data_IF_397102997618
#
_entry.id   IF_397102997618
#
_cell.length_a   1.000
_cell.length_b   1.000
_cell.length_c   1.000
_cell.angle_alpha   90.00
_cell.angle_beta   90.00
_cell.angle_gamma   90.00
#
_symmetry.space_group_name_H-M   'P 1'
#
loop_
_entity.id
_entity.type
_entity.pdbx_description
1 polymer ?
#
# COMPACT_ATOMS: atom_id res chain seq x y z
N UNK A 1 -0.77 11.38 20.21
CA UNK A 1 -1.78 10.74 19.29
C UNK A 1 -1.33 9.00 20.13
N UNK A 2 -2.29 8.45 20.78
CA UNK A 2 -2.42 6.87 20.24
C UNK A 2 -2.84 6.54 18.59
N UNK A 3 -1.29 5.47 18.78
CA UNK A 3 -1.52 4.95 17.48
C UNK A 3 -1.19 3.52 16.86
N UNK A 4 -2.82 2.82 16.67
CA UNK A 4 -2.07 1.41 16.02
C UNK A 4 -1.31 1.24 14.71
N UNK A 5 -0.64 0.70 14.55
CA UNK A 5 -0.25 0.27 13.53
C UNK A 5 -0.93 -1.67 13.28
N UNK A 6 -1.13 -1.88 12.29
CA UNK A 6 -1.85 -3.13 12.05
C UNK A 6 -0.91 -3.59 10.75
N UNK A 7 -0.16 -4.40 11.14
CA UNK A 7 0.64 -4.94 9.99
C UNK A 7 2.04 -4.18 10.19
N UNK A 8 3.10 -5.10 11.20
CA UNK A 8 3.99 -4.36 10.65
C UNK A 8 5.53 -5.05 10.26
N UNK A 9 5.34 -5.12 8.87
CA UNK A 9 6.38 -5.98 8.22
C UNK A 9 6.73 -4.44 8.03
N UNK A 10 7.67 -4.48 6.75
CA UNK A 10 8.36 -3.70 6.02
C UNK A 10 8.49 -1.99 6.09
N UNK A 11 6.67 -1.55 5.80
CA UNK A 11 6.22 -0.16 5.34
C UNK A 11 5.90 -0.26 7.21
N UNK A 12 5.06 -1.04 7.22
CA UNK A 12 4.53 -0.75 9.04
C UNK A 12 5.60 -0.74 10.18
N UNK A 13 6.46 -0.88 9.91
CA UNK A 13 8.15 -0.71 10.70
C UNK A 13 8.30 0.47 10.68
N UNK A 14 8.37 1.34 9.30
CA UNK A 14 8.97 2.36 9.15
C UNK A 14 8.00 3.75 9.68
N UNK A 15 6.68 3.14 9.51
CA UNK A 15 5.55 3.76 10.11
C UNK A 15 5.81 3.89 11.47
N UNK A 16 5.80 2.75 12.25
CA UNK A 16 5.93 2.78 13.62
C UNK A 16 6.98 3.28 14.57
N UNK A 17 8.18 3.43 14.06
CA UNK A 17 9.13 3.79 14.07
C UNK A 17 9.27 5.65 14.53
N UNK A 18 8.68 5.84 13.35
CA UNK A 18 8.98 7.46 13.16
C UNK A 18 7.65 7.79 13.62
N UNK A 19 6.77 7.68 13.73
CA UNK A 19 5.39 8.06 14.62
C UNK A 19 5.65 7.69 16.25
N UNK A 20 6.29 6.70 16.47
CA UNK A 20 6.89 6.76 17.87
C UNK A 20 8.00 7.70 18.53
N UNK A 21 9.23 7.96 17.43
CA UNK A 21 10.12 8.60 17.99
C UNK A 21 10.02 10.38 17.65
N UNK A 22 8.72 10.52 17.20
CA UNK A 22 7.68 12.11 16.98
C UNK A 22 7.49 12.52 18.41
N UNK A 23 6.87 11.13 19.05
CA UNK A 23 6.63 11.54 20.63
C UNK A 23 5.15 10.83 20.98
N UNK A 24 4.76 10.20 19.77
CA UNK A 24 3.39 9.18 20.00
C UNK A 24 3.42 8.08 20.64
N UNK A 25 2.44 7.69 20.81
CA UNK A 25 2.08 6.55 22.04
C UNK A 25 1.76 4.92 20.90
N UNK A 26 2.48 4.62 20.05
CA UNK A 26 2.47 3.56 19.43
C UNK A 26 2.01 2.29 19.76
N UNK A 27 1.09 1.56 19.15
CA UNK A 27 1.47 0.26 19.40
C UNK A 27 1.82 -0.37 17.95
N UNK A 28 2.85 -1.67 17.48
CA UNK A 28 2.67 -2.29 16.67
C UNK A 28 1.94 -3.59 16.39
N UNK A 29 1.16 -4.31 15.81
CA UNK A 29 0.35 -5.87 15.50
C UNK A 29 1.01 -6.03 14.74
N UNK A 30 1.20 -7.12 14.40
CA UNK A 30 1.57 -7.90 13.85
C UNK A 30 1.60 -9.59 14.59
N UNK A 31 1.84 -10.47 13.43
CA UNK A 31 1.36 -11.99 13.51
C UNK A 31 3.01 -12.71 13.47
N UNK A 32 3.77 -12.07 13.19
CA UNK A 32 5.49 -12.67 13.20
C UNK A 32 6.31 -12.01 14.11
N UNK A 33 6.15 -13.15 15.52
CA UNK A 33 6.49 -12.91 16.38
C UNK A 33 8.19 -12.67 16.94
N UNK A 34 8.53 -13.20 16.21
CA UNK A 34 10.40 -13.12 16.13
C UNK A 34 10.65 -11.52 16.11
N UNK A 35 10.09 -11.15 14.91
CA UNK A 35 9.92 -9.31 14.63
C UNK A 35 9.21 -8.78 15.52
N UNK A 36 8.11 -8.81 16.19
CA UNK A 36 7.64 -8.20 17.46
C UNK A 36 8.66 -8.62 18.56
N UNK A 37 9.12 -9.71 19.10
CA UNK A 37 10.21 -9.82 20.46
C UNK A 37 11.34 -9.27 20.17
N UNK A 38 11.92 -9.07 18.97
CA UNK A 38 13.00 -8.20 18.62
C UNK A 38 12.85 -6.69 18.90
N UNK A 39 11.97 -6.41 18.79
CA UNK A 39 11.67 -4.58 18.59
C UNK A 39 11.44 -4.55 20.34
N UNK A 40 10.89 -5.55 20.91
CA UNK A 40 10.56 -5.30 22.68
C UNK A 40 12.23 -5.77 22.98
N UNK A 41 12.90 -6.51 22.79
CA UNK A 41 13.72 -6.38 23.63
C UNK A 41 15.15 -5.21 23.20
N UNK A 42 15.18 -5.29 22.10
CA UNK A 42 15.89 -4.34 21.52
C UNK A 42 15.78 -2.79 21.02
N UNK A 43 14.53 -2.77 20.56
CA UNK A 43 13.98 -1.70 19.81
C UNK A 43 13.86 -1.78 18.65
N UNK A 44 13.16 -1.18 18.04
CA UNK A 44 12.89 -0.95 16.39
C UNK A 44 14.27 -0.08 15.56
N UNK A 45 14.99 -1.07 14.82
CA UNK A 45 16.46 -0.22 14.51
C UNK A 45 15.56 0.34 13.05
N UNK A 46 16.62 1.00 12.61
CA UNK A 46 15.51 2.09 11.19
C UNK A 46 17.06 2.23 10.51
N UNK A 47 17.05 2.03 9.64
CA UNK A 47 18.21 2.56 8.61
C UNK A 47 17.29 2.75 7.31
N UNK A 48 18.86 3.74 6.20
CA UNK A 48 18.35 3.95 5.23
C UNK A 48 17.99 5.49 4.90
N UNK A 49 16.75 5.63 4.40
CA UNK A 49 16.12 7.00 4.00
C UNK A 49 16.02 7.73 5.09
N UNK A 50 15.52 7.69 6.32
CA UNK A 50 14.83 7.95 7.36
C UNK A 50 16.22 8.44 8.17
N UNK A 51 17.26 8.14 7.54
CA UNK A 51 18.43 7.94 8.76
C UNK A 51 18.35 6.75 9.48
N UNK A 52 19.33 6.71 10.47
CA UNK A 52 19.96 5.68 11.46
C UNK A 52 19.58 6.10 12.80
N UNK A 53 18.85 5.26 13.51
CA UNK A 53 18.38 5.00 14.72
C UNK A 53 17.52 3.73 15.29
N UNK A 54 17.64 3.53 16.77
CA UNK A 54 16.78 2.52 17.40
C UNK A 54 15.56 3.23 18.21
N UNK A 55 14.41 2.74 17.88
CA UNK A 55 13.29 3.33 18.74
C UNK A 55 12.57 2.10 19.71
N UNK A 56 12.62 3.02 21.12
CA UNK A 56 12.76 1.66 22.12
C UNK A 56 11.09 1.70 22.84
N UNK A 57 10.34 2.90 22.21
CA UNK A 57 8.86 3.78 22.81
C UNK A 57 8.07 2.94 22.46
N UNK A 58 8.19 1.83 21.34
CA UNK A 58 7.09 0.82 21.08
C UNK A 58 6.52 -0.10 21.33
N UNK A 59 4.94 -0.41 21.54
CA UNK A 59 4.55 -1.49 22.75
C UNK A 59 4.33 -2.25 21.12
N UNK A 60 4.46 -3.65 21.65
CA UNK A 60 4.49 -4.21 20.37
C UNK A 60 3.16 -6.34 21.09
N UNK A 61 2.09 -6.69 19.90
CA UNK A 61 1.07 -7.25 20.12
C UNK A 61 0.94 -8.14 19.12
N UNK A 62 0.97 -9.59 19.50
CA UNK A 62 -0.23 -10.26 17.81
C UNK A 62 -1.73 -9.88 18.07
N UNK A 63 -2.10 -8.98 19.19
CA UNK A 63 -3.37 -8.93 18.98
C UNK A 63 -3.97 -6.98 18.90
N UNK A 64 -4.72 -7.12 18.41
CA UNK A 64 -4.61 -5.06 18.45
C UNK A 64 -5.70 -5.05 19.45
N UNK A 65 -6.30 -5.39 20.43
CA UNK A 65 -7.39 -5.48 21.73
C UNK A 65 -6.23 -5.37 22.66
N UNK A 66 -5.42 -5.64 23.22
CA UNK A 66 -4.31 -5.77 23.58
C UNK A 66 -4.03 -3.83 23.94
N UNK A 67 -4.06 -2.94 22.82
CA UNK A 67 -3.89 -1.63 22.58
C UNK A 67 -5.33 -0.95 23.25
N UNK A 68 -5.90 -1.28 23.55
CA UNK A 68 -7.15 -0.71 23.81
C UNK A 68 -7.97 0.25 22.92
N UNK A 69 -8.74 1.47 23.19
CA UNK A 69 -9.21 2.15 22.33
C UNK A 69 -7.85 3.76 22.02
N UNK A 70 -8.11 3.93 20.93
CA UNK A 70 -6.92 4.95 19.64
C UNK A 70 -7.25 6.25 19.50
N UNK A 71 -6.64 6.59 18.86
CA UNK A 71 -7.41 7.93 18.02
C UNK A 71 -7.06 7.49 16.52
N UNK A 72 -6.01 6.47 15.80
CA UNK A 72 -5.90 6.55 14.87
C UNK A 72 -5.61 4.76 14.45
N UNK A 73 -5.99 4.33 13.87
CA UNK A 73 -5.72 3.08 13.35
C UNK A 73 -4.60 2.98 11.71
N UNK A 74 -3.53 2.61 11.96
CA UNK A 74 -3.07 2.48 10.54
C UNK A 74 -2.84 1.11 9.80
N UNK A 75 -4.00 0.53 9.14
CA UNK A 75 -3.41 -0.94 8.83
C UNK A 75 -2.72 -0.83 7.61
N UNK A 76 -1.49 -1.47 8.10
CA UNK A 76 -0.23 -1.70 6.66
C UNK A 76 -0.14 -3.15 6.37
N UNK A 77 -1.26 -3.81 6.78
CA UNK A 77 -1.28 -5.13 5.79
C UNK A 77 -1.24 -5.22 4.53
N UNK A 78 -0.55 -6.62 3.75
CA UNK A 78 -0.72 -6.75 2.70
C UNK A 78 -2.63 -6.61 2.54
N UNK A 79 -2.77 -6.39 1.07
CA UNK A 79 -3.89 -6.31 0.49
C UNK A 79 -5.07 -7.54 1.36
N UNK A 80 -4.77 -8.50 0.99
CA UNK A 80 -5.38 -9.76 1.29
C UNK A 80 -6.09 -9.37 3.04
N UNK A 81 -5.01 -9.26 3.23
CA UNK A 81 -5.26 -9.42 5.14
C UNK A 81 -5.92 -8.16 5.92
N UNK A 82 -6.40 -6.76 5.08
CA UNK A 82 -6.99 -5.73 5.23
C UNK A 82 -8.33 -6.13 5.82
N UNK A 83 -9.14 -7.13 5.31
CA UNK A 83 -10.32 -7.29 5.97
C UNK A 83 -10.57 -7.99 7.51
N UNK A 84 -9.10 -8.94 7.29
CA UNK A 84 -9.16 -9.52 8.45
C UNK A 84 -8.45 -8.56 10.02
N UNK A 85 -7.68 -7.65 9.48
CA UNK A 85 -7.02 -6.88 10.14
C UNK A 85 -8.68 -5.85 10.51
N UNK A 86 -9.11 -5.36 9.84
CA UNK A 86 -10.63 -4.59 10.16
C UNK A 86 -11.87 -5.22 11.22
N UNK A 87 -11.70 -6.65 10.98
CA UNK A 87 -12.54 -7.44 11.89
C UNK A 87 -11.60 -7.10 13.10
N UNK A 88 -10.03 -7.55 13.65
CA UNK A 88 -9.59 -7.34 14.70
C UNK A 88 -9.77 -5.96 15.65
N UNK A 89 -10.38 -4.74 15.11
CA UNK A 89 -10.15 -3.76 15.56
C UNK A 89 -11.38 -3.36 16.47
N UNK A 90 -12.36 -4.15 16.69
CA UNK A 90 -13.70 -3.52 17.52
C UNK A 90 -13.39 -3.20 18.79
N UNK A 91 -12.19 -3.77 19.57
CA UNK A 91 -11.93 -2.79 20.57
C UNK A 91 -10.94 -1.82 20.40
N UNK A 92 -10.88 -1.34 19.89
CA UNK A 92 -9.51 -0.10 19.35
C UNK A 92 -10.40 1.18 19.34
N UNK A 93 -11.84 0.64 18.92
CA UNK A 93 -12.82 1.69 17.75
C UNK A 93 -13.63 2.86 18.87
N UNK A 94 -13.21 3.61 18.65
CA UNK A 94 -14.38 4.72 19.22
C UNK A 94 -15.20 5.61 18.15
N UNK A 95 -16.04 6.44 18.69
CA UNK A 95 -16.87 7.36 17.31
C UNK A 95 -15.65 8.42 16.95
N UNK A 96 -14.81 8.83 17.31
CA UNK A 96 -13.50 9.29 16.87
C UNK A 96 -12.62 8.85 16.51
N UNK A 97 -12.33 7.49 16.27
CA UNK A 97 -11.17 6.65 16.02
C UNK A 97 -10.98 6.92 14.56
N UNK A 98 -10.24 7.20 13.80
CA UNK A 98 -9.80 7.60 12.87
C UNK A 98 -9.18 5.76 11.93
N UNK A 99 -9.19 5.37 10.65
CA UNK A 99 -8.59 3.87 10.31
C UNK A 99 -7.88 4.31 9.11
N UNK A 100 -6.92 5.09 8.61
CA UNK A 100 -6.08 5.06 7.80
C UNK A 100 -5.44 3.90 6.84
N UNK A 101 -5.25 3.70 5.90
CA UNK A 101 -4.66 2.60 4.74
C UNK A 101 -4.19 3.13 3.87
N UNK A 102 -2.73 2.62 3.82
CA UNK A 102 -1.78 2.75 2.57
C UNK A 102 -1.49 2.07 1.64
N UNK A 103 -2.70 1.10 1.05
CA UNK A 103 -2.53 -0.03 0.33
C UNK A 103 -2.05 -0.02 -1.39
N UNK A 104 -1.44 -1.18 -1.74
CA UNK A 104 -1.22 -0.74 -3.43
C UNK A 104 -2.96 -1.05 -3.84
N UNK A 105 -2.64 -1.01 -5.27
CA UNK A 105 -4.00 -1.60 -5.45
C UNK A 105 -5.15 -0.97 -5.10
N UNK A 106 -6.61 -1.77 -5.19
CA UNK A 106 -7.66 -1.15 -5.27
C UNK A 106 -8.75 -1.73 -4.15
N UNK A 107 -9.40 -1.34 -3.61
CA UNK A 107 -10.49 -2.47 -2.70
C UNK A 107 -10.11 -2.08 -1.23
N UNK A 108 -9.49 -1.07 -0.73
CA UNK A 108 -8.91 -1.54 0.59
C UNK A 108 -9.59 -0.52 1.12
N UNK A 109 -10.42 1.00 1.38
CA UNK A 109 -11.52 1.19 1.86
C UNK A 109 -12.31 0.81 2.14
N UNK A 110 -12.60 -0.41 1.01
CA UNK A 110 -14.38 -1.23 0.55
C UNK A 110 -14.26 -2.01 1.47
N UNK A 111 -12.82 -2.79 1.78
CA UNK A 111 -12.69 -3.82 2.55
C UNK A 111 -12.64 -3.82 4.26
N UNK A 112 -12.51 -2.63 4.53
CA UNK A 112 -12.45 -1.97 5.96
C UNK A 112 -14.03 -1.42 5.94
N UNK A 113 -14.50 -0.75 5.07
CA UNK A 113 -16.03 -0.29 5.49
C UNK A 113 -16.80 -1.41 5.57
N UNK A 114 -16.73 -2.49 5.28
CA UNK A 114 -17.52 -3.75 5.67
C UNK A 114 -17.61 -4.03 7.11
N UNK A 115 -16.85 -4.02 7.42
CA UNK A 115 -16.88 -4.18 8.92
C UNK A 115 -16.91 -2.59 10.26
N UNK A 116 -16.57 -0.97 9.27
CA UNK A 116 -15.89 -0.17 10.04
C UNK A 116 -17.13 1.03 9.07
N UNK A 117 -17.29 1.79 10.07
CA UNK A 117 -17.90 3.28 9.74
C UNK A 117 -16.71 3.64 8.69
N UNK A 118 -17.36 3.52 6.98
CA UNK A 118 -16.78 4.73 6.45
C UNK A 118 -16.42 6.21 6.59
N UNK A 119 -17.31 6.47 6.95
CA UNK A 119 -17.10 8.03 7.71
C UNK A 119 -15.77 8.35 8.01
N UNK A 120 -15.26 7.31 8.72
CA UNK A 120 -14.03 7.61 9.66
C UNK A 120 -12.84 6.72 9.05
N UNK A 121 -12.94 6.38 7.52
CA UNK A 121 -11.92 6.09 6.56
C UNK A 121 -11.29 7.31 6.05
N UNK A 122 -9.75 7.06 6.21
CA UNK A 122 -9.11 7.66 5.43
C UNK A 122 -8.17 6.80 4.24
N UNK A 123 -7.85 7.08 3.17
CA UNK A 123 -7.79 6.47 1.89
C UNK A 123 -5.83 7.50 2.04
N UNK A 124 -4.97 6.78 1.52
CA UNK A 124 -3.56 7.08 1.30
C UNK A 124 -2.89 6.00 0.22
N UNK A 125 -2.04 6.69 -0.56
CA UNK A 125 -1.25 6.46 -1.44
C UNK A 125 0.47 7.06 -1.14
N UNK A 126 1.22 6.12 -1.02
CA UNK A 126 2.70 6.61 -1.12
C UNK A 126 3.22 6.66 -2.61
N UNK A 127 4.14 7.13 -3.12
CA UNK A 127 5.44 7.36 -4.34
C UNK A 127 6.40 7.21 -3.76
N UNK A 128 7.24 6.66 -4.63
CA UNK A 128 8.59 6.47 -4.35
C UNK A 128 9.33 6.00 -2.33
N UNK A 129 7.92 5.42 -1.99
CA UNK A 129 8.17 5.00 -1.18
C UNK A 129 8.53 3.40 -0.69
N UNK A 130 9.43 2.78 -0.14
CA UNK A 130 10.03 1.28 -0.19
C UNK A 130 10.88 1.04 1.34
N UNK A 131 10.45 -0.13 1.53
CA UNK A 131 11.07 -0.47 2.77
C UNK A 131 11.04 -1.76 2.33
N UNK A 132 12.11 -2.57 3.30
CA UNK A 132 12.72 -4.21 3.57
C UNK A 132 12.99 -4.29 4.97
N UNK A 133 12.97 -5.28 5.03
CA UNK A 133 13.13 -5.89 6.80
C UNK A 133 14.04 -6.63 6.52
N UNK A 134 15.60 -6.72 6.57
CA UNK A 134 16.44 -7.39 6.73
C UNK A 134 17.22 -8.63 7.65
N UNK A 135 16.46 -8.00 8.52
CA UNK A 135 16.29 -9.21 10.11
C UNK A 135 15.35 -8.71 10.65
N UNK A 136 14.43 -9.76 11.60
CA UNK A 136 13.58 -9.06 12.66
C UNK A 136 14.09 -7.99 13.80
N UNK A 137 13.13 -7.13 13.85
CA UNK A 137 13.85 -5.96 14.58
C UNK A 137 14.29 -4.96 13.63
N UNK A 138 14.85 -4.98 12.60
CA UNK A 138 15.42 -4.17 11.90
C UNK A 138 14.74 -3.64 10.16
N UNK A 139 14.36 -2.57 9.73
CA UNK A 139 13.79 -2.20 8.90
C UNK A 139 14.55 -1.35 8.06
N UNK A 140 14.91 -1.56 6.65
CA UNK A 140 15.70 -0.55 6.47
C UNK A 140 15.03 0.39 5.14
N UNK A 141 14.52 1.87 5.28
CA UNK A 141 13.75 2.56 4.43
C UNK A 141 14.70 2.80 3.22
N UNK A 142 14.03 1.85 2.23
CA UNK A 142 15.06 2.58 0.82
C UNK A 142 14.63 3.66 0.08
N UNK A 143 13.53 4.07 0.44
CA UNK A 143 13.55 5.75 -0.16
C UNK A 143 11.89 6.30 0.42
N UNK A 144 11.93 7.91 0.60
CA UNK A 144 10.83 8.56 0.79
C UNK A 144 10.34 9.54 -0.02
N UNK A 145 9.24 9.43 -0.78
CA UNK A 145 8.97 10.60 -1.58
C UNK A 145 8.00 11.17 -1.08
N UNK A 146 6.53 10.96 -1.14
CA UNK A 146 5.33 11.81 -0.58
C UNK A 146 4.30 10.39 -0.56
N UNK A 147 3.79 10.66 0.67
CA UNK A 147 2.60 10.35 0.66
C UNK A 147 1.62 11.26 0.78
N UNK A 148 0.22 11.07 0.24
CA UNK A 148 -0.70 11.35 -0.41
C UNK A 148 -1.82 10.63 0.38
N UNK A 149 -2.64 11.93 1.07
CA UNK A 149 -3.91 11.25 2.08
C UNK A 149 -5.06 11.88 1.60
N UNK A 150 -6.02 11.47 1.90
CA UNK A 150 -7.99 12.26 1.37
C UNK A 150 -8.71 11.17 2.32
N UNK A 151 -10.05 11.94 2.32
CA UNK A 151 -11.22 11.15 2.72
C UNK A 151 -11.61 10.44 2.26
N UNK A 152 -12.20 9.05 2.41
CA UNK A 152 -12.61 7.99 1.44
C UNK A 152 -13.70 8.50 0.40
N UNK A 153 -14.76 9.62 0.96
CA UNK A 153 -15.42 10.08 0.38
C UNK A 153 -15.70 11.51 -0.69
N UNK A 154 -14.14 11.84 -0.38
CA UNK A 154 -13.56 13.29 -0.70
C UNK A 154 -13.84 14.08 0.42
N UNK A 155 -13.37 15.26 -0.45
CA UNK A 155 -12.92 16.55 0.08
C UNK A 155 -12.12 16.83 1.37
N UNK A 156 -11.80 18.18 1.84
CA UNK A 156 -11.32 18.18 3.31
C UNK A 156 -11.62 18.12 4.77
N UNK A 157 -11.22 18.06 5.13
CA UNK A 157 -11.33 18.39 6.90
C UNK A 157 -10.31 18.30 7.72
N UNK A 158 -10.95 18.79 8.68
CA UNK A 158 -9.63 19.17 9.40
C UNK A 158 -8.93 17.83 10.75
N UNK A 159 -10.04 17.02 10.60
CA UNK A 159 -9.11 15.76 10.88
C UNK A 159 -7.87 15.18 9.92
N UNK A 160 -8.53 15.64 8.83
CA UNK A 160 -7.35 14.85 7.48
C UNK A 160 -6.08 15.65 7.87
N UNK A 161 -6.13 16.75 7.76
CA UNK A 161 -5.19 18.18 8.34
C UNK A 161 -4.62 17.71 9.57
N UNK A 162 -5.31 17.36 10.46
CA UNK A 162 -4.35 16.94 11.36
C UNK A 162 -4.33 15.81 11.66
N UNK A 163 -4.29 14.38 10.87
CA UNK A 163 -3.58 13.30 10.70
C UNK A 163 -2.29 13.66 10.11
N UNK A 164 -2.49 14.18 9.03
CA UNK A 164 -1.26 14.89 7.30
C UNK A 164 -0.43 15.58 8.44
N UNK A 165 -0.56 16.65 9.78
CA UNK A 165 0.15 17.10 10.24
C UNK A 165 1.12 16.18 11.81
N UNK A 166 0.65 15.06 12.08
CA UNK A 166 0.94 14.49 13.01
C UNK A 166 2.12 13.35 12.22
N UNK A 167 1.64 13.03 10.87
CA UNK A 167 2.77 12.56 10.59
C UNK A 167 4.02 13.28 9.49
N UNK A 168 3.71 14.54 9.53
CA UNK A 168 4.76 15.64 9.19
C UNK A 168 5.92 16.04 10.48
N UNK A 169 5.36 16.42 11.51
CA UNK A 169 6.14 16.09 12.33
C UNK A 169 6.90 14.83 12.73
N UNK A 170 6.31 13.62 12.19
CA UNK A 170 7.08 12.16 12.43
C UNK A 170 8.05 12.64 11.36
N UNK A 171 8.29 13.46 10.63
CA UNK A 171 9.06 13.20 9.37
C UNK A 171 8.80 13.00 8.19
N UNK A 172 7.90 11.91 7.77
CA UNK A 172 7.31 12.11 6.37
C UNK A 172 6.90 13.11 5.78
N UNK A 173 6.83 13.30 4.14
CA UNK A 173 6.73 14.35 3.60
C UNK A 173 5.18 13.62 2.95
N UNK A 174 3.94 14.45 3.62
CA UNK A 174 3.04 14.07 3.20
C UNK A 174 2.09 15.32 3.24
N UNK A 175 0.84 15.30 2.15
CA UNK A 175 0.14 16.40 1.43
C UNK A 175 -1.27 15.07 1.34
N UNK A 176 -2.12 16.48 1.69
CA UNK A 176 -3.76 16.02 1.79
C UNK A 176 -4.53 16.27 0.45
N UNK A 177 -5.09 16.01 -0.14
CA UNK A 177 -6.08 16.04 -1.07
C UNK A 177 -7.40 15.96 -1.16
N UNK A 178 -8.20 16.92 -1.90
CA UNK A 178 -9.38 16.20 -1.90
C UNK A 178 -10.35 15.19 -2.52
N UNK A 179 -9.66 14.64 -3.78
CA UNK A 179 -9.59 13.58 -4.36
C UNK A 179 -8.39 12.88 -4.30
N UNK A 180 -9.05 11.99 -3.38
CA UNK A 180 -7.60 10.97 -3.36
C UNK A 180 -7.88 9.86 -4.22
N UNK A 181 -8.91 9.85 -4.49
CA UNK A 181 -9.35 8.61 -5.25
C UNK A 181 -8.56 8.43 -6.61
N UNK A 182 -8.96 9.99 -7.43
CA UNK A 182 -7.99 9.88 -8.56
C UNK A 182 -6.38 9.46 -8.62
N UNK A 183 -5.90 10.08 -7.65
CA UNK A 183 -4.20 10.03 -7.41
C UNK A 183 -4.15 8.35 -7.20
N UNK A 184 -4.72 7.67 -5.97
CA UNK A 184 -5.48 6.01 -6.25
C UNK A 184 -5.03 5.25 -7.53
N UNK A 185 -6.00 5.92 -8.53
CA UNK A 185 -6.60 5.37 -9.61
C UNK A 185 -4.98 5.76 -10.70
N UNK A 186 -4.42 6.70 -10.91
CA UNK A 186 -3.50 7.17 -11.60
C UNK A 186 -1.99 6.13 -10.84
N UNK A 187 -1.63 6.13 -10.27
CA UNK A 187 -0.70 4.98 -9.49
C UNK A 187 -1.12 3.84 -9.66
N UNK A 188 -2.34 3.53 -9.75
CA UNK A 188 -2.99 1.84 -9.81
C UNK A 188 -2.90 1.28 -11.52
N UNK A 189 -3.29 2.53 -12.49
CA UNK A 189 -2.74 1.93 -14.01
C UNK A 189 -1.27 1.66 -14.14
N UNK A 190 -0.53 2.86 -13.66
CA UNK A 190 0.98 2.42 -13.66
C UNK A 190 0.87 0.89 -13.09
N UNK A 191 0.67 0.68 -11.66
CA UNK A 191 0.79 -0.94 -11.12
C UNK A 191 0.70 -1.96 -11.99
N UNK A 192 -0.67 -1.35 -12.77
CA UNK A 192 -1.18 -2.86 -13.54
C UNK A 192 -0.83 -2.88 -14.68
N UNK A 193 -0.35 -1.87 -15.56
CA UNK A 193 0.83 -2.19 -16.38
C UNK A 193 2.06 -2.56 -16.35
N UNK A 194 2.82 -1.97 -15.50
CA UNK A 194 4.43 -2.61 -15.50
C UNK A 194 4.61 -3.72 -14.27
N UNK A 195 3.90 -3.26 -12.69
CA UNK A 195 4.48 -4.49 -12.08
C UNK A 195 3.68 -5.88 -12.79
N UNK A 196 2.49 -5.62 -13.42
CA UNK A 196 1.74 -6.84 -13.96
C UNK A 196 2.96 -7.91 -14.83
N UNK A 197 3.40 -6.95 -16.02
CA UNK A 197 4.36 -7.75 -17.11
C UNK A 197 5.42 -7.65 -16.73
N UNK A 198 6.38 -6.79 -15.54
CA UNK A 198 7.51 -7.17 -15.24
C UNK A 198 7.31 -8.34 -13.96
N UNK A 199 6.25 -8.39 -13.65
CA UNK A 199 6.47 -10.11 -12.79
C UNK A 199 5.91 -11.31 -13.78
N UNK A 200 5.20 -10.75 -14.47
CA UNK A 200 4.45 -12.20 -15.32
C UNK A 200 5.96 -12.61 -16.46
N UNK A 201 7.02 -11.55 -16.40
CA UNK A 201 8.10 -11.63 -17.86
C UNK A 201 9.31 -11.76 -16.94
N UNK A 202 9.47 -11.44 -15.66
CA UNK A 202 10.65 -11.42 -14.63
C UNK A 202 11.37 -10.70 -15.56
N UNK A 203 10.92 -9.35 -15.46
CA UNK A 203 11.73 -8.09 -16.08
C UNK A 203 12.15 -6.87 -15.13
N UNK A 204 12.82 -6.10 -15.32
CA UNK A 204 13.14 -4.84 -14.58
C UNK A 204 11.92 -3.59 -15.65
N UNK A 205 11.27 -2.46 -14.82
CA UNK A 205 10.47 -1.59 -15.64
C UNK A 205 10.74 -0.88 -16.89
N UNK A 206 12.62 -0.93 -17.25
CA UNK A 206 13.07 -0.49 -18.42
C UNK A 206 13.22 -1.78 -19.34
N UNK A 207 13.50 -2.80 -19.23
CA UNK A 207 13.45 -3.88 -19.95
C UNK A 207 11.56 -4.35 -20.79
N UNK A 208 10.53 -4.04 -19.65
CA UNK A 208 9.68 -4.27 -20.18
C UNK A 208 9.37 -3.38 -20.90
N UNK A 209 9.53 -1.93 -21.03
CA UNK A 209 9.43 -1.14 -22.23
C UNK A 209 10.46 -0.78 -22.96
N UNK A 210 11.66 -1.69 -23.24
CA UNK A 210 12.50 -1.74 -24.43
C UNK A 210 12.13 -2.80 -25.11
N UNK A 211 11.62 -3.39 -24.87
CA UNK A 211 11.07 -4.84 -25.46
C UNK A 211 9.58 -4.74 -25.90
N UNK A 212 9.29 -4.64 -27.25
CA UNK A 212 8.30 -4.41 -28.14
C UNK A 212 7.40 -5.21 -28.01
N UNK A 213 7.54 -6.34 -27.26
CA UNK A 213 6.25 -7.31 -26.90
C UNK A 213 5.95 -7.02 -25.61
N UNK A 214 6.60 -6.83 -25.06
CA UNK A 214 6.04 -6.95 -22.92
C UNK A 214 5.88 -5.43 -22.95
N UNK A 215 6.47 -4.79 -24.01
CA UNK A 215 5.71 -3.42 -23.59
C UNK A 215 4.50 -3.07 -24.34
N UNK A 216 3.81 -3.80 -25.42
CA UNK A 216 2.46 -4.29 -25.75
C UNK A 216 1.32 -4.77 -24.77
N UNK A 217 1.64 -5.85 -24.29
CA UNK A 217 1.40 -6.24 -23.43
C UNK A 217 0.89 -5.19 -21.93
N UNK A 218 2.39 -4.59 -21.40
CA UNK A 218 1.86 -3.52 -20.29
C UNK A 218 0.97 -2.36 -21.16
N UNK A 219 0.77 -1.64 -22.07
CA UNK A 219 0.16 -1.16 -22.34
C UNK A 219 -1.41 -1.69 -22.17
N UNK A 220 -1.52 -2.95 -22.91
CA UNK A 220 -2.90 -3.34 -22.79
C UNK A 220 -3.67 -3.44 -21.45
N UNK A 221 -2.64 -3.57 -20.62
CA UNK A 221 -3.01 -3.93 -19.50
C UNK A 221 -3.76 -2.91 -18.41
N UNK A 222 -2.91 -1.75 -18.99
CA UNK A 222 -3.12 -0.20 -18.39
C UNK A 222 -4.01 0.10 -18.68
N UNK A 223 -4.09 0.22 -20.58
CA UNK A 223 -5.30 0.74 -21.03
C UNK A 223 -6.50 0.15 -20.61
N UNK A 224 -6.99 -1.05 -20.32
CA UNK A 224 -7.92 -1.66 -19.48
C UNK A 224 -8.22 -1.15 -18.15
N UNK A 225 -7.33 -0.95 -17.62
CA UNK A 225 -7.66 -0.40 -15.83
C UNK A 225 -8.21 1.13 -16.36
N UNK A 226 -7.38 2.34 -17.35
CA UNK A 226 -7.60 3.30 -17.49
C UNK A 226 -9.25 3.06 -17.97
N UNK A 227 -9.50 2.47 -18.66
CA UNK A 227 -11.25 2.19 -19.27
C UNK A 227 -12.26 2.68 -18.46
N UNK A 228 -11.68 1.35 -17.81
CA UNK A 228 -12.71 0.97 -16.54
C UNK A 228 -12.80 1.82 -14.99
N UNK A 229 -11.78 2.82 -14.91
CA UNK A 229 -11.34 3.82 -14.16
C UNK A 229 -11.96 5.26 -14.71
N UNK A 230 -12.23 5.50 -16.06
CA UNK A 230 -13.32 6.55 -17.15
C UNK A 230 -14.94 6.08 -16.59
N UNK A 231 -15.39 4.41 -16.61
CA UNK A 231 -16.15 4.15 -16.93
C UNK A 231 -16.94 4.51 -15.03
N UNK A 232 -15.77 4.14 -14.16
CA UNK A 232 -16.35 4.83 -12.94
C UNK A 232 -16.51 5.92 -12.34
N UNK A 233 -16.27 6.83 -13.64
CA UNK A 233 -16.32 8.23 -13.26
C UNK A 233 -15.28 8.79 -12.54
N UNK A 234 -13.70 8.28 -12.77
CA UNK A 234 -12.41 8.89 -12.26
C UNK A 234 -12.31 9.89 -13.39
N UNK A 235 -11.59 11.29 -12.71
CA UNK A 235 -11.18 12.33 -13.26
C UNK A 235 -9.50 12.32 -13.02
N UNK A 236 -8.95 11.60 -14.51
CA UNK A 236 -7.43 11.40 -14.41
C UNK A 236 -6.91 12.97 -14.84
N UNK A 237 -5.37 13.27 -14.13
CA UNK A 237 -4.82 14.39 -14.41
C UNK A 237 -4.10 14.19 -15.87
N UNK A 238 -4.11 13.52 -16.74
CA UNK A 238 -3.56 13.19 -17.82
C UNK A 238 -4.97 12.97 -18.78
N UNK A 239 -4.22 12.81 -20.22
CA UNK A 239 -5.43 12.70 -21.44
C UNK A 239 -4.60 11.73 -21.86
N UNK A 240 -3.16 10.82 -22.08
CA UNK A 240 -2.98 9.78 -22.45
C UNK A 240 -2.38 9.21 -21.47
N UNK A 241 -2.61 7.86 -21.15
CA UNK A 241 -2.58 6.92 -20.66
C UNK A 241 -0.88 5.50 -20.87
N UNK A 242 -0.98 6.16 -21.94
CA UNK A 242 0.37 4.96 -22.21
C UNK A 242 1.73 5.68 -22.09
N UNK A 243 1.50 7.53 -22.71
CA UNK A 243 2.57 8.77 -22.27
C UNK A 243 2.84 8.53 -20.50
N UNK A 244 1.67 8.47 -20.15
CA UNK A 244 1.61 8.86 -18.42
C UNK A 244 2.48 7.34 -17.64
N UNK A 245 1.90 6.04 -18.61
CA UNK A 245 3.10 4.70 -17.89
C UNK A 245 4.30 4.98 -18.07
N UNK A 246 4.73 5.27 -19.01
CA UNK A 246 5.42 5.44 -19.87
C UNK A 246 6.57 6.54 -18.98
N UNK A 247 6.27 7.73 -18.46
CA UNK A 247 6.80 8.46 -18.26
C UNK A 247 7.34 8.35 -16.34
N UNK A 248 6.01 7.60 -16.14
CA UNK A 248 6.44 6.94 -14.57
C UNK A 248 7.79 6.04 -14.91
N UNK A 249 7.49 5.03 -15.73
CA UNK A 249 8.39 3.58 -15.74
C UNK A 249 9.98 4.16 -16.07
N UNK A 250 10.14 5.62 -16.83
CA UNK A 250 11.25 6.08 -16.97
C UNK A 250 12.05 6.66 -16.00
N UNK A 251 11.15 7.04 -14.70
CA UNK A 251 11.88 7.70 -13.78
C UNK A 251 12.86 6.67 -12.97
N UNK A 252 12.40 5.11 -13.13
CA UNK A 252 13.46 4.01 -11.97
C UNK A 252 13.39 2.64 -12.98
N UNK A 253 14.08 3.21 -14.60
CA UNK A 253 14.07 1.76 -15.35
C UNK A 253 14.73 0.36 -14.51
N UNK A 254 15.75 0.77 -13.75
CA UNK A 254 16.32 -0.69 -13.14
C UNK A 254 15.59 -1.20 -11.97
N UNK A 255 14.16 -0.99 -12.28
CA UNK A 255 13.52 -1.20 -10.40
C UNK A 255 12.68 -2.66 -10.58
N UNK A 256 13.15 -3.19 -9.98
CA UNK A 256 12.21 -4.01 -10.00
C UNK A 256 11.06 -3.93 -8.96
N UNK A 257 9.79 -4.41 -9.60
CA UNK A 257 8.29 -3.72 -8.78
C UNK A 257 8.05 -4.61 -7.42
N UNK A 258 7.19 -4.49 -6.73
CA UNK A 258 6.82 -5.45 -5.69
C UNK A 258 6.49 -6.43 -5.71
N UNK A 259 5.94 -6.55 -6.64
CA UNK A 259 5.23 -7.60 -7.23
C UNK A 259 6.40 -8.78 -7.57
N UNK A 260 7.23 -8.09 -8.75
CA UNK A 260 8.65 -9.03 -9.23
C UNK A 260 9.20 -9.51 -7.72
N UNK A 261 9.77 -8.37 -7.01
CA UNK A 261 10.45 -8.90 -5.56
C UNK A 261 9.95 -9.90 -4.51
N UNK A 262 8.28 -9.95 -3.92
CA UNK A 262 7.55 -11.03 -4.05
C UNK A 262 7.26 -12.35 -4.54
N UNK A 263 7.22 -12.57 -5.71
CA UNK A 263 7.73 -13.68 -6.67
C UNK A 263 9.20 -14.24 -6.40
N UNK A 264 10.45 -13.53 -6.25
CA UNK A 264 11.50 -13.85 -5.98
C UNK A 264 12.13 -14.10 -4.81
N UNK A 265 11.80 -13.59 -4.19
CA UNK A 265 11.62 -13.85 -2.32
C UNK A 265 10.56 -15.38 -1.93
N UNK A 266 9.58 -15.95 -3.27
CA UNK A 266 8.44 -16.96 -2.95
C UNK A 266 7.60 -16.44 -2.18
N UNK A 267 7.14 -15.05 -2.38
CA UNK A 267 5.84 -14.99 -1.37
C UNK A 267 4.51 -14.33 -2.04
N UNK A 268 3.51 -14.36 -1.57
CA UNK A 268 2.60 -14.17 -1.91
C UNK A 268 2.66 -12.81 -2.47
N UNK A 269 1.77 -12.47 -3.90
CA UNK A 269 1.84 -11.05 -4.17
C UNK A 269 0.38 -10.09 -3.92
N UNK A 270 0.43 -9.09 -4.69
CA UNK A 270 -0.84 -8.25 -4.36
C UNK A 270 -1.55 -8.48 -5.86
N UNK A 271 -1.12 -9.45 -6.13
CA UNK A 271 -2.04 -9.22 -7.71
C UNK A 271 -3.43 -9.06 -7.67
N UNK A 272 -4.44 -9.90 -6.57
CA UNK A 272 -5.60 -9.89 -6.56
C UNK A 272 -6.32 -8.53 -6.54
N UNK A 273 -5.18 -7.55 -6.00
CA UNK A 273 -5.62 -5.80 -5.65
C UNK A 273 -5.02 -5.25 -6.54
N UNK A 274 -4.50 -5.68 -7.29
CA UNK A 274 -3.65 -4.57 -9.17
C UNK A 274 -4.62 -5.71 -9.95
N UNK A 275 -3.81 -6.45 -11.11
CA UNK A 275 -4.42 -6.73 -11.97
C UNK A 275 -5.74 -7.54 -11.86
N UNK A 276 -5.73 -8.51 -10.76
CA UNK A 276 -6.72 -8.88 -10.69
C UNK A 276 -7.99 -8.21 -10.30
N UNK A 277 -8.11 -7.01 -9.60
CA UNK A 277 -8.95 -6.00 -9.35
C UNK A 277 -9.71 -5.24 -10.45
N UNK A 278 -9.16 -5.04 -11.54
CA UNK A 278 -9.27 -4.42 -13.11
C UNK A 278 -10.82 -5.56 -13.48
N UNK A 279 -10.78 -6.60 -13.45
CA UNK A 279 -12.25 -7.10 -14.14
C UNK A 279 -12.60 -7.02 -13.12
N UNK A 280 -12.83 -7.01 -12.05
CA UNK A 280 -13.51 -7.02 -10.95
C UNK A 280 -14.31 -5.91 -10.87
N UNK A 281 -13.86 -4.61 -10.77
CA UNK A 281 -14.67 -3.27 -11.58
C UNK A 281 -14.77 -3.01 -12.69
N UNK A 282 -14.52 -4.22 -13.72
CA UNK A 282 -14.92 -3.86 -14.87
C UNK A 282 -16.80 -4.35 -15.40
N UNK A 283 -16.57 -5.82 -14.41
CA UNK A 283 -17.93 -6.05 -14.22
C UNK A 283 -18.88 -5.62 -13.75
N UNK A 284 -18.73 -4.41 -12.89
CA UNK A 284 -19.53 -3.59 -12.04
C UNK A 284 -19.72 -2.32 -13.05
N UNK A 285 -19.10 -2.29 -14.18
CA UNK A 285 -19.47 -0.64 -14.76
C UNK A 285 -19.32 -1.78 -16.31
N UNK A 286 -20.18 -2.73 -16.29
CA UNK A 286 -20.37 -3.56 -17.50
C UNK A 286 -19.59 -3.66 -19.06
N UNK A 287 -18.31 -3.88 -18.75
CA UNK A 287 -17.00 -3.66 -19.30
C UNK A 287 -16.24 -5.14 -19.07
N UNK A 288 -15.27 -5.81 -19.66
CA UNK A 288 -13.86 -6.50 -19.82
C UNK A 288 -12.87 -6.21 -19.69
N UNK A 289 -11.83 -7.13 -19.10
CA UNK A 289 -10.56 -6.72 -18.93
C UNK A 289 -9.69 -8.34 -19.22
N UNK A 290 -9.95 -8.63 -20.66
CA UNK A 290 -9.01 -10.30 -21.02
C UNK A 290 -7.62 -9.99 -20.29
N UNK A 291 -7.08 -9.05 -20.65
CA UNK A 291 -5.54 -9.02 -20.30
C UNK A 291 -4.94 -9.01 -18.91
N UNK A 292 -5.83 -8.37 -18.22
CA UNK A 292 -5.63 -8.43 -16.83
C UNK A 292 -5.80 -9.62 -16.26
N UNK A 293 -7.22 -10.36 -16.24
CA UNK A 293 -7.84 -12.10 -15.80
C UNK A 293 -6.88 -12.84 -16.73
N UNK A 294 -5.89 -12.94 -17.98
CA UNK A 294 -4.92 -13.53 -18.04
C UNK A 294 -3.48 -13.50 -17.52
N UNK A 295 -3.29 -12.01 -17.07
CA UNK A 295 -1.87 -11.80 -16.51
C UNK A 295 -2.03 -12.06 -14.91
N UNK A 296 -3.53 -11.97 -14.30
CA UNK A 296 -3.92 -12.52 -13.19
C UNK A 296 -3.60 -14.05 -12.99
N UNK A 297 -3.90 -14.34 -13.72
CA UNK A 297 -3.95 -16.22 -13.70
C UNK A 297 -2.54 -16.62 -13.86
N UNK A 298 -1.71 -15.95 -14.71
CA UNK A 298 -0.24 -16.09 -14.62
C UNK A 298 0.72 -15.92 -13.78
N UNK A 299 -0.07 -14.81 -13.32
CA UNK A 299 1.07 -14.55 -11.72
C UNK A 299 0.38 -15.69 -10.60
N UNK A 300 -0.95 -15.91 -10.43
CA UNK A 300 -1.48 -16.68 -9.48
C UNK A 300 -0.68 -18.08 -9.76
N UNK A 301 -0.06 -19.01 -10.69
CA UNK A 301 0.17 -19.84 -11.46
C UNK A 301 1.41 -20.57 -10.47
N UNK A 302 2.11 -19.12 -10.94
CA UNK A 302 4.09 -19.15 -10.57
C UNK A 302 3.40 -18.98 -9.01
N UNK A 303 3.00 -18.66 -8.35
CA UNK A 303 2.83 -17.90 -6.84
C UNK A 303 2.00 -19.70 -6.19
N UNK A 304 1.72 -20.50 -7.01
CA UNK A 304 0.86 -22.09 -6.85
C UNK A 304 2.34 -22.99 -6.90
N UNK A 305 3.26 -22.88 -7.63
CA UNK A 305 4.53 -22.88 -7.20
C UNK A 305 5.54 -22.96 -5.94
N UNK A 306 5.36 -22.13 -5.17
CA UNK A 306 5.35 -22.33 -3.98
C UNK A 306 5.24 -22.61 -2.32
N UNK A 307 4.24 -23.41 -3.03
CA UNK A 307 3.06 -24.21 -1.56
C UNK A 307 3.79 -25.35 -1.70
N UNK A 308 4.30 -25.88 -2.70
CA UNK A 308 4.97 -27.33 -2.77
C UNK A 308 6.16 -27.51 -2.21
#
# INVERSE_FOLDING_TARGET
MKIVIVGTGAMGSVYAALLADSGNEVWAIDLWQEHLDAINDHGLQVSGASGERTVRNIQVSTRAADAGPCDLVVIATKASAVGAAARSLTSNLTDETLVLTIQNGLGAGERISKNLDSANILLGVAGGFGASVPEPGHVHHNGMELIRLGEMHGGMSERLEHVAKVWQDAGFNVKTFADINQLIWEKFICNVALSGAAAAFDRTLGEVMDDPVTWEIAKKLGLEAYRVGKAKGIHFSFEDPVQYISDFGSKMPKAKPSMLLDLMAKRRTEIDAINGMVPVVAKEQGLDAPYNEAIAAVIKTKESAFTN
#
